data_IF_102610275131
#
_entry.id   IF_102610275131
#
_cell.length_a   1.000
_cell.length_b   1.000
_cell.length_c   1.000
_cell.angle_alpha   90.00
_cell.angle_beta   90.00
_cell.angle_gamma   90.00
#
_symmetry.space_group_name_H-M   'P 1'
#
loop_
_entity.id
_entity.type
_entity.pdbx_description
1 polymer ?
#
# COMPACT_ATOMS: atom_id res chain seq x y z
N UNK A 1 15.35 -7.06 -25.19
CA UNK A 1 14.14 -6.76 -23.94
C UNK A 1 13.04 -5.98 -23.80
N UNK A 2 11.46 -6.18 -23.48
CA UNK A 2 10.17 -5.46 -23.90
C UNK A 2 10.45 -4.33 -22.50
N UNK A 3 9.96 -3.51 -23.01
CA UNK A 3 9.78 -2.50 -21.83
C UNK A 3 9.48 -3.21 -20.37
N UNK A 4 8.20 -3.63 -20.32
CA UNK A 4 7.59 -4.43 -19.52
C UNK A 4 8.54 -5.39 -18.56
N UNK A 5 9.52 -6.01 -19.20
CA UNK A 5 10.29 -6.86 -18.37
C UNK A 5 11.37 -6.47 -18.10
N UNK A 6 11.85 -5.07 -18.43
CA UNK A 6 12.87 -4.25 -17.94
C UNK A 6 12.05 -3.79 -16.04
N UNK A 7 11.19 -2.90 -16.97
CA UNK A 7 10.76 -2.86 -15.38
C UNK A 7 10.44 -3.66 -14.67
N UNK A 8 10.13 -4.91 -14.73
CA UNK A 8 9.30 -5.95 -13.89
C UNK A 8 10.95 -6.26 -12.88
N UNK A 9 12.25 -6.22 -13.74
CA UNK A 9 13.50 -6.56 -13.41
C UNK A 9 13.98 -5.75 -12.43
N UNK A 10 13.84 -4.21 -12.79
CA UNK A 10 13.91 -3.16 -11.75
C UNK A 10 13.35 -2.73 -10.27
N UNK A 11 12.30 -3.29 -10.64
CA UNK A 11 11.02 -3.39 -9.76
C UNK A 11 11.54 -4.58 -8.97
N UNK A 12 12.18 -5.84 -9.18
CA UNK A 12 12.89 -7.02 -8.68
C UNK A 12 13.56 -7.01 -7.92
N UNK A 13 14.86 -6.34 -8.47
CA UNK A 13 15.65 -5.72 -7.94
C UNK A 13 15.77 -4.90 -6.83
N UNK A 14 14.57 -3.81 -6.56
CA UNK A 14 14.10 -3.13 -5.57
C UNK A 14 13.81 -3.74 -4.72
N UNK A 15 12.87 -4.48 -5.05
CA UNK A 15 12.40 -5.61 -4.02
C UNK A 15 13.28 -6.22 -2.99
N UNK A 16 13.90 -7.17 -3.84
CA UNK A 16 15.08 -7.50 -3.35
C UNK A 16 15.88 -6.95 -2.16
N UNK A 17 16.20 -6.06 -2.40
CA UNK A 17 17.14 -4.84 -1.71
C UNK A 17 16.13 -4.44 -0.71
N UNK A 18 15.06 -4.37 -0.77
CA UNK A 18 14.22 -3.37 0.65
C UNK A 18 13.88 -5.06 1.45
N UNK A 19 13.84 -6.20 0.90
CA UNK A 19 13.72 -7.40 1.68
C UNK A 19 14.92 -7.82 2.15
N UNK A 20 16.12 -7.59 2.13
CA UNK A 20 17.59 -8.11 2.54
C UNK A 20 17.91 -6.84 3.63
N UNK A 21 17.08 -5.31 3.33
CA UNK A 21 16.90 -4.28 4.06
C UNK A 21 15.95 -4.60 5.54
N UNK A 22 14.97 -5.04 5.25
CA UNK A 22 13.83 -5.31 6.63
C UNK A 22 14.57 -6.50 6.90
N UNK A 23 15.07 -7.87 6.47
CA UNK A 23 15.67 -8.63 7.31
C UNK A 23 16.96 -7.96 8.29
N UNK A 24 17.77 -7.31 7.59
CA UNK A 24 18.77 -6.51 8.39
C UNK A 24 18.48 -5.94 9.42
N UNK A 25 16.99 -4.90 9.26
CA UNK A 25 16.64 -3.73 10.10
C UNK A 25 15.91 -4.55 11.45
N UNK A 26 15.38 -5.67 11.07
CA UNK A 26 14.45 -6.32 11.66
C UNK A 26 15.14 -6.44 13.50
N UNK A 27 13.98 -6.08 14.43
CA UNK A 27 13.93 -6.52 15.53
C UNK A 27 14.00 -8.11 15.57
N UNK A 28 14.72 -8.87 16.12
CA UNK A 28 14.57 -10.31 15.81
C UNK A 28 13.44 -10.33 14.91
N UNK A 29 12.57 -11.07 14.88
CA UNK A 29 11.83 -11.59 13.98
C UNK A 29 10.32 -10.59 13.45
N UNK A 30 10.90 -9.75 13.58
CA UNK A 30 9.16 -8.88 13.59
C UNK A 30 9.18 -8.23 12.16
N UNK A 31 10.08 -7.88 11.55
CA UNK A 31 10.02 -6.82 9.99
C UNK A 31 9.95 -8.65 9.15
N UNK A 32 10.43 -9.82 9.67
CA UNK A 32 10.58 -10.84 8.46
C UNK A 32 9.12 -11.43 8.73
N UNK A 33 7.92 -11.30 9.66
CA UNK A 33 6.49 -11.64 9.56
C UNK A 33 5.53 -10.76 8.99
N UNK A 34 6.12 -9.32 9.15
CA UNK A 34 5.33 -8.64 8.19
C UNK A 34 5.91 -7.86 7.31
N UNK A 35 7.04 -7.34 6.99
CA UNK A 35 7.07 -6.62 5.68
C UNK A 35 7.79 -7.34 4.32
N UNK A 36 8.42 -8.30 5.16
CA UNK A 36 9.07 -9.42 4.16
C UNK A 36 7.83 -10.23 3.10
N UNK A 37 6.73 -10.53 3.71
CA UNK A 37 5.76 -11.34 3.06
C UNK A 37 4.47 -9.81 2.51
N UNK A 38 4.29 -8.85 2.76
CA UNK A 38 3.73 -7.73 2.28
C UNK A 38 4.68 -7.40 1.12
N UNK A 39 6.31 -7.11 0.71
CA UNK A 39 6.60 -7.26 -0.65
C UNK A 39 6.37 -7.85 -1.45
N UNK A 40 6.90 -9.30 -0.91
CA UNK A 40 6.45 -10.30 -1.64
C UNK A 40 5.10 -10.46 -2.18
N UNK A 41 3.75 -9.80 -1.77
CA UNK A 41 2.50 -9.93 -2.43
C UNK A 41 2.78 -8.33 -3.02
N UNK A 42 3.09 -7.53 -2.68
CA UNK A 42 2.93 -6.16 -2.92
C UNK A 42 3.72 -6.20 -4.79
N UNK A 43 5.07 -7.06 -5.35
CA UNK A 43 5.64 -7.05 -6.07
C UNK A 43 4.79 -8.00 -6.90
N UNK A 44 4.07 -9.05 -6.46
CA UNK A 44 3.42 -10.11 -7.21
C UNK A 44 2.04 -9.03 -7.79
N UNK A 45 1.03 -8.63 -6.82
CA UNK A 45 0.53 -7.50 -7.46
C UNK A 45 1.22 -6.62 -8.36
N UNK A 46 2.22 -6.18 -8.67
CA UNK A 46 2.63 -4.88 -9.47
C UNK A 46 2.86 -5.97 -10.76
N UNK A 47 3.21 -6.71 -10.58
CA UNK A 47 3.85 -7.39 -11.76
C UNK A 47 2.75 -7.89 -12.59
N UNK A 48 1.18 -7.99 -12.03
CA UNK A 48 -0.28 -8.51 -12.57
C UNK A 48 -0.75 -7.33 -13.10
N UNK A 49 -0.53 -6.23 -12.29
CA UNK A 49 -0.91 -4.57 -12.95
C UNK A 49 -0.55 -3.16 -13.76
N UNK A 50 0.49 -2.90 -12.97
CA UNK A 50 0.98 -1.96 -12.76
C UNK A 50 2.03 -1.89 -13.66
N UNK A 51 2.62 -2.99 -13.66
CA UNK A 51 3.94 -3.25 -14.47
C UNK A 51 3.87 -3.56 -15.79
N UNK A 52 1.91 -3.80 -16.22
CA UNK A 52 1.58 -3.47 -17.57
C UNK A 52 1.22 -2.82 -18.30
N UNK A 53 0.36 -1.96 -17.17
CA UNK A 53 -0.19 -0.95 -17.74
C UNK A 53 -0.66 0.14 -16.51
N UNK A 54 -0.14 1.24 -16.89
CA UNK A 54 -0.05 2.70 -15.83
C UNK A 54 -1.86 2.52 -15.20
N UNK A 55 -1.48 2.86 -14.19
CA UNK A 55 -3.17 3.14 -13.61
C UNK A 55 -3.62 4.67 -13.69
N UNK A 56 -5.03 4.75 -13.60
CA UNK A 56 -5.35 6.26 -14.17
C UNK A 56 -5.36 7.01 -13.17
N UNK A 57 -4.82 8.38 -12.88
CA UNK A 57 -3.88 8.94 -11.46
C UNK A 57 -5.57 9.23 -11.15
N UNK A 58 -6.48 9.69 -12.04
CA UNK A 58 -7.64 10.41 -11.35
C UNK A 58 -8.51 9.19 -10.05
N UNK A 59 -8.71 8.00 -10.51
CA UNK A 59 -8.99 6.74 -9.90
C UNK A 59 -8.20 6.36 -8.50
N UNK A 60 -6.91 6.45 -8.55
CA UNK A 60 -6.47 6.05 -7.47
C UNK A 60 -5.39 7.09 -6.34
N UNK A 61 -4.96 8.16 -7.58
CA UNK A 61 -4.40 9.01 -6.37
C UNK A 61 -5.07 9.95 -5.11
N UNK A 62 -6.04 9.92 -4.94
CA UNK A 62 -7.49 10.18 -3.89
C UNK A 62 -7.19 9.73 -2.94
N UNK A 63 -7.40 8.40 -3.33
CA UNK A 63 -7.28 7.40 -2.33
C UNK A 63 -6.22 7.22 -1.75
N UNK A 64 -5.08 7.29 -2.55
CA UNK A 64 -3.59 7.26 -2.04
C UNK A 64 -3.19 8.56 -0.98
N UNK A 65 -3.31 9.85 -1.70
CA UNK A 65 -3.16 10.77 -0.43
C UNK A 65 -4.52 10.38 0.68
N UNK A 66 -5.71 10.24 0.65
CA UNK A 66 -6.20 9.91 1.77
C UNK A 66 -5.21 9.10 3.13
N UNK A 67 -5.13 7.90 2.22
CA UNK A 67 -4.17 6.51 2.87
C UNK A 67 -2.78 7.28 3.71
N UNK A 68 -2.50 8.46 2.93
CA UNK A 68 -1.02 8.69 3.42
C UNK A 68 -1.37 9.90 4.34
N UNK A 69 -2.37 10.86 4.69
CA UNK A 69 -2.93 11.50 5.86
C UNK A 69 -2.81 10.79 6.61
N UNK A 70 -3.58 9.16 6.27
CA UNK A 70 -4.19 9.13 7.74
C UNK A 70 -2.69 7.94 8.39
N UNK A 71 -1.72 7.61 7.41
CA UNK A 71 -0.78 6.74 8.26
C UNK A 71 0.03 7.77 8.97
N UNK A 72 0.37 9.25 8.57
CA UNK A 72 0.57 10.25 9.57
C UNK A 72 -0.37 10.31 10.72
N UNK A 73 -1.68 10.20 10.57
CA UNK A 73 -2.57 9.81 12.34
C UNK A 73 -2.05 9.05 12.99
N UNK A 74 -1.72 7.65 12.55
CA UNK A 74 -1.90 6.47 12.54
C UNK A 74 -0.18 6.22 13.00
N UNK A 75 0.98 7.09 12.62
CA UNK A 75 2.16 6.94 13.13
C UNK A 75 1.98 7.84 14.46
N UNK A 76 0.98 9.27 14.41
CA UNK A 76 1.23 10.04 15.87
C UNK A 76 0.52 9.16 16.92
N UNK A 77 -0.27 8.12 16.60
CA UNK A 77 -1.17 7.44 18.18
C UNK A 77 0.05 6.28 18.04
N UNK A 78 0.95 5.85 16.94
CA UNK A 78 1.83 4.69 17.51
C UNK A 78 3.07 5.58 18.63
N UNK A 79 3.31 6.28 18.00
CA UNK A 79 4.60 7.71 18.72
C UNK A 79 3.90 8.09 20.11
N UNK A 80 2.58 8.57 19.80
CA UNK A 80 2.89 8.57 21.80
C UNK A 80 2.35 7.46 22.73
N UNK A 81 1.85 6.73 21.83
CA UNK A 81 1.68 5.36 22.62
C UNK A 81 2.77 4.35 22.91
N UNK A 82 3.96 4.51 21.95
CA UNK A 82 5.32 4.08 22.66
C UNK A 82 5.10 2.48 21.67
N UNK A 83 4.81 2.69 20.55
CA UNK A 83 4.67 1.29 19.37
C UNK A 83 6.01 0.39 19.42
N UNK A 84 7.03 1.69 19.11
CA UNK A 84 8.38 1.40 19.31
C UNK A 84 8.64 0.71 20.38
N UNK A 85 8.41 0.41 21.20
CA UNK A 85 9.00 -0.59 22.30
C UNK A 85 8.43 -1.62 22.66
N UNK A 86 6.77 -1.50 22.90
CA UNK A 86 5.63 -2.60 22.95
C UNK A 86 5.70 -3.55 21.82
N UNK A 87 5.80 -2.99 20.55
CA UNK A 87 5.62 -3.93 19.14
C UNK A 87 6.87 -4.52 18.87
N UNK A 88 8.01 -4.24 19.48
CA UNK A 88 9.07 -5.14 19.27
C UNK A 88 8.59 -6.19 20.58
N UNK A 89 9.03 -5.69 21.77
CA UNK A 89 8.99 -6.88 22.90
C UNK A 89 7.54 -7.41 23.27
N UNK A 90 6.62 -6.91 23.36
CA UNK A 90 5.60 -7.74 23.99
C UNK A 90 4.78 -8.76 22.83
N UNK A 91 5.22 -8.44 21.33
CA UNK A 91 4.53 -9.02 19.83
C UNK A 91 5.59 -10.08 19.64
N UNK A 92 6.52 -9.71 19.30
CA UNK A 92 7.67 -10.50 19.26
C UNK A 92 8.90 -11.00 20.10
N UNK A 93 9.23 -10.60 21.31
CA UNK A 93 9.95 -11.20 22.41
C UNK A 93 10.68 -10.75 21.96
N UNK A 94 11.10 -9.31 21.45
CA UNK A 94 12.20 -8.78 20.42
C UNK A 94 12.88 -7.55 21.60
N UNK A 95 13.77 -6.75 21.51
CA UNK A 95 14.68 -5.88 21.87
C UNK A 95 13.68 -4.40 21.32
N UNK A 96 13.23 -3.85 22.40
CA UNK A 96 12.87 -2.21 21.89
C UNK A 96 13.45 -1.67 20.89
N UNK A 97 12.90 -0.83 19.72
CA UNK A 97 13.59 -0.22 19.08
C UNK A 97 14.03 1.43 19.73
N UNK A 98 15.16 2.11 19.44
CA UNK A 98 14.79 3.08 19.79
C UNK A 98 14.31 3.73 19.26
N UNK A 99 13.63 5.36 19.57
CA UNK A 99 12.66 6.57 19.65
C UNK A 99 13.56 6.71 18.06
N UNK A 100 14.71 7.22 17.78
CA UNK A 100 15.49 7.92 16.90
C UNK A 100 15.37 6.94 15.32
N UNK A 101 15.64 5.73 15.91
CA UNK A 101 15.52 4.25 14.59
C UNK A 101 13.94 4.31 14.38
N UNK A 102 13.13 4.36 15.23
CA UNK A 102 11.51 4.35 14.61
C UNK A 102 11.00 5.26 13.61
N UNK A 103 11.38 7.11 14.63
CA UNK A 103 10.71 7.84 13.56
C UNK A 103 12.03 7.99 12.63
N UNK A 104 12.91 7.59 12.56
CA UNK A 104 13.76 7.36 11.04
C UNK A 104 13.39 6.46 10.20
N UNK A 105 13.00 5.36 10.41
CA UNK A 105 12.36 4.50 9.61
C UNK A 105 10.98 4.41 8.81
N UNK A 106 10.19 5.70 9.98
CA UNK A 106 8.68 5.91 9.32
C UNK A 106 8.77 7.84 8.32
N UNK A 107 9.71 7.87 8.64
CA UNK A 107 10.47 9.35 7.48
C UNK A 107 10.54 8.96 6.09
N UNK A 108 11.39 7.85 6.29
CA UNK A 108 12.34 7.16 4.87
C UNK A 108 10.95 6.28 4.57
N UNK A 109 10.30 5.89 5.04
CA UNK A 109 8.71 5.11 4.29
C UNK A 109 8.21 6.14 4.04
N UNK A 110 7.36 7.06 4.59
CA UNK A 110 7.00 8.02 4.12
C UNK A 110 7.33 9.13 3.01
N UNK A 111 8.89 9.10 2.61
CA UNK A 111 9.35 9.51 1.69
C UNK A 111 9.13 8.97 0.58
N UNK A 112 9.37 7.66 0.82
CA UNK A 112 9.08 6.74 -0.44
C UNK A 112 7.24 6.86 -0.80
N UNK A 113 6.53 6.91 -0.15
CA UNK A 113 5.29 6.32 -0.61
C UNK A 113 4.66 7.68 -0.98
N UNK A 114 5.48 8.95 -0.88
CA UNK A 114 5.44 10.46 -1.59
C UNK A 114 5.89 10.33 -2.77
N UNK A 115 7.10 9.36 -3.13
CA UNK A 115 7.55 8.68 -4.16
C UNK A 115 6.62 7.66 -5.36
N UNK A 116 6.12 7.00 -4.55
CA UNK A 116 4.64 6.36 -4.64
C UNK A 116 3.61 6.99 -5.54
N UNK A 117 3.27 7.90 -4.35
CA UNK A 117 2.01 9.37 -5.52
C UNK A 117 2.91 9.91 -6.60
N UNK A 118 4.06 10.12 -6.58
CA UNK A 118 4.32 10.96 -7.73
C UNK A 118 4.61 9.62 -8.69
N UNK A 119 4.45 8.57 -8.85
CA UNK A 119 4.57 7.68 -9.31
C UNK A 119 3.32 7.49 -10.27
N UNK A 120 2.17 6.96 -9.36
CA UNK A 120 0.63 7.16 -9.67
C UNK A 120 0.57 8.12 -10.84
N UNK A 121 1.06 9.81 -10.32
CA UNK A 121 0.30 10.75 -10.94
C UNK A 121 1.42 11.21 -12.69
N UNK A 122 2.66 10.49 -12.53
CA UNK A 122 3.46 10.50 -13.60
C UNK A 122 3.48 9.54 -14.81
N UNK A 123 2.86 7.94 -13.86
CA UNK A 123 2.84 7.15 -14.45
C UNK A 123 3.98 6.66 -14.43
N UNK A 124 5.08 6.24 -13.69
CA UNK A 124 6.37 5.58 -13.52
C UNK A 124 5.85 4.32 -13.29
N UNK A 125 6.69 3.43 -13.90
CA UNK A 125 6.12 1.96 -13.29
C UNK A 125 7.29 1.29 -12.05
N UNK A 126 8.27 1.74 -12.40
CA UNK A 126 8.77 0.73 -11.23
C UNK A 126 8.45 1.10 -10.01
N UNK A 127 8.17 2.39 -9.78
CA UNK A 127 8.13 3.07 -8.18
C UNK A 127 6.58 2.83 -8.00
N UNK A 128 5.82 1.90 -8.25
CA UNK A 128 4.50 1.87 -8.17
C UNK A 128 4.60 0.86 -7.89
N UNK A 129 5.62 -0.05 -7.60
CA UNK A 129 5.89 -0.92 -6.64
C UNK A 129 6.00 -0.61 -5.19
N UNK A 130 5.76 0.49 -4.88
CA UNK A 130 6.19 1.40 -3.57
C UNK A 130 4.96 1.49 -3.18
N UNK A 131 4.23 1.68 -4.30
CA UNK A 131 2.48 2.35 -4.34
C UNK A 131 1.50 0.92 -3.70
N UNK A 132 2.01 -0.47 -4.17
CA UNK A 132 1.59 -1.58 -3.85
C UNK A 132 2.06 -1.81 -2.55
N UNK A 133 3.13 -1.24 -2.15
CA UNK A 133 3.68 -2.01 -0.99
C UNK A 133 3.21 -1.02 0.04
N UNK A 134 2.63 0.00 -0.01
CA UNK A 134 1.77 1.03 0.95
C UNK A 134 0.38 0.58 1.09
N UNK A 135 -0.28 -0.34 -0.11
CA UNK A 135 -1.56 -0.54 0.21
C UNK A 135 -1.24 -1.53 0.95
N UNK A 136 -0.55 -2.64 0.78
CA UNK A 136 -0.46 -3.94 1.54
C UNK A 136 0.15 -3.87 2.78
N UNK A 137 1.08 -3.32 3.12
CA UNK A 137 1.31 -2.75 4.41
C UNK A 137 1.10 -1.85 4.84
N UNK A 138 1.17 -0.65 4.37
CA UNK A 138 0.76 0.52 5.46
C UNK A 138 -0.13 0.58 5.40
N UNK A 139 -1.70 0.16 4.35
CA UNK A 139 -2.90 0.05 5.10
C UNK A 139 -3.44 -1.16 5.39
N UNK A 140 -3.60 -2.20 4.52
CA UNK A 140 -3.89 -3.48 4.76
C UNK A 140 -3.13 -4.14 6.33
N UNK A 141 -2.08 -4.14 5.94
CA UNK A 141 -1.15 -4.81 7.10
C UNK A 141 -1.20 -4.04 8.06
N UNK A 142 -1.54 -2.62 8.79
CA UNK A 142 -2.02 -2.08 9.60
C UNK A 142 -3.35 -2.60 10.16
N UNK A 143 -4.14 -2.60 9.31
CA UNK A 143 -5.58 -2.76 9.85
C UNK A 143 -5.33 -4.06 10.33
N UNK A 144 -4.88 -5.40 9.82
CA UNK A 144 -5.36 -7.02 10.03
C UNK A 144 -4.00 -6.77 11.12
N UNK A 145 -2.71 -6.17 10.59
CA UNK A 145 -1.33 -6.26 11.75
C UNK A 145 -2.06 -5.88 13.37
N UNK A 146 -2.66 -4.78 13.30
CA UNK A 146 -3.32 -4.08 14.71
C UNK A 146 -4.23 -5.25 15.41
N UNK A 147 -5.14 -5.78 14.88
CA UNK A 147 -6.10 -7.04 15.65
C UNK A 147 -4.98 -7.62 16.33
N UNK A 148 -4.13 -8.53 15.08
CA UNK A 148 -3.42 -9.74 16.04
C UNK A 148 -2.32 -9.17 16.87
N UNK A 149 -1.61 -7.92 16.87
CA UNK A 149 -0.80 -7.03 17.84
C UNK A 149 -1.93 -6.65 19.11
N UNK A 150 -2.65 -6.21 19.04
CA UNK A 150 -4.03 -6.17 19.94
C UNK A 150 -4.05 -7.47 21.04
N UNK A 151 -4.16 -9.05 20.46
CA UNK A 151 -5.09 -10.27 20.54
C UNK A 151 -3.29 -10.65 21.37
N UNK A 152 -2.20 -10.32 20.74
CA UNK A 152 -0.83 -11.13 21.41
C UNK A 152 -0.66 -10.41 22.86
N UNK A 153 -0.57 -9.50 22.78
CA UNK A 153 -0.27 -8.38 23.70
C UNK A 153 -1.59 -8.61 24.83
N UNK A 154 -2.51 -8.92 24.50
CA UNK A 154 -3.52 -8.64 25.60
C UNK A 154 -4.46 -7.39 25.96
N UNK A 155 -4.26 -6.36 25.19
CA UNK A 155 -4.42 -5.17 25.14
C UNK A 155 -5.40 -4.80 24.23
N UNK A 156 -6.25 -4.18 24.12
CA UNK A 156 -7.67 -3.84 23.23
C UNK A 156 -7.21 -1.99 22.80
N UNK A 157 -6.04 -1.68 23.59
CA UNK A 157 -5.68 -0.24 23.62
C UNK A 157 -3.98 -0.19 23.35
N UNK A 158 -3.75 -1.24 22.38
CA UNK A 158 -2.58 -1.17 21.53
C UNK A 158 -1.98 -0.05 20.76
N UNK A 159 -1.10 0.14 20.85
CA UNK A 159 -0.73 1.41 20.38
C UNK A 159 -0.93 1.29 18.36
N UNK A 160 -1.80 2.45 18.36
CA UNK A 160 -2.22 2.35 17.06
C UNK A 160 -3.86 1.77 16.50
N UNK A 161 -3.87 0.90 17.45
CA UNK A 161 -5.47 -0.30 17.41
C UNK A 161 -6.47 1.17 16.74
N UNK A 162 -6.92 2.52 17.38
CA UNK A 162 -7.77 2.70 16.91
C UNK A 162 -7.95 3.84 15.54
N UNK A 163 -6.59 4.58 14.96
CA UNK A 163 -6.43 4.51 13.99
C UNK A 163 -5.92 3.56 12.69
N UNK A 164 -5.87 2.34 13.58
CA UNK A 164 -6.01 0.98 12.32
C UNK A 164 -7.20 0.90 12.05
N UNK A 165 -8.31 0.89 12.70
CA UNK A 165 -9.38 0.96 12.23
C UNK A 165 -9.79 1.69 10.80
N UNK A 166 -9.46 2.76 10.71
CA UNK A 166 -9.59 3.56 9.08
C UNK A 166 -8.70 2.61 8.19
N UNK A 167 -7.97 1.63 8.41
CA UNK A 167 -7.46 1.11 7.04
C UNK A 167 -8.20 -0.02 6.61
N UNK A 168 -9.18 -0.58 7.43
CA UNK A 168 -10.32 -1.67 7.25
C UNK A 168 -11.10 -1.27 6.07
N UNK A 169 -10.90 0.53 5.50
CA UNK A 169 -11.84 0.80 4.35
C UNK A 169 -11.18 1.47 3.39
N UNK A 170 -10.07 2.43 4.46
CA UNK A 170 -9.20 2.72 3.52
C UNK A 170 -8.06 1.56 2.74
N UNK A 171 -7.42 0.82 2.89
CA UNK A 171 -6.88 -0.60 2.81
C UNK A 171 -7.28 -1.18 1.11
N UNK A 172 -8.65 -2.27 1.46
CA UNK A 172 -9.62 -2.59 0.67
C UNK A 172 -9.93 -1.83 -0.75
N UNK A 173 -9.88 -0.56 -0.47
CA UNK A 173 -10.73 0.54 -1.35
C UNK A 173 -9.01 0.93 -1.82
N UNK A 174 -8.01 0.80 -1.86
CA UNK A 174 -7.03 1.14 -2.18
C UNK A 174 -6.51 0.50 -3.28
N UNK A 175 -6.67 -1.03 -2.48
CA UNK A 175 -5.45 -2.00 -3.57
C UNK A 175 -6.93 -2.42 -4.32
N UNK A 176 -8.41 -2.18 -4.29
CA UNK A 176 -9.39 -1.88 -5.45
C UNK A 176 -9.18 -1.07 -6.46
N UNK A 177 -8.74 0.08 -6.22
CA UNK A 177 -8.24 1.21 -7.38
C UNK A 177 -7.09 0.76 -7.85
N UNK A 178 -5.70 0.67 -6.94
CA UNK A 178 -4.74 0.35 -7.68
C UNK A 178 -4.91 -1.02 -8.56
N UNK A 179 -5.72 -1.99 -8.99
CA UNK A 179 -5.97 -3.18 -9.81
C UNK A 179 -6.78 -2.68 -10.56
N UNK A 180 -7.72 -2.74 -10.51
CA UNK A 180 -8.92 -1.93 -11.44
C UNK A 180 -8.87 -0.67 -12.13
N UNK A 181 -7.69 0.33 -11.65
CA UNK A 181 -7.21 1.02 -12.76
C UNK A 181 -6.80 0.66 -13.74
N UNK A 182 -5.99 -0.28 -13.56
CA UNK A 182 -5.44 -0.94 -14.50
C UNK A 182 -5.57 -2.26 -15.72
N UNK A 183 -7.06 -2.56 -15.28
CA UNK A 183 -7.65 -3.55 -16.25
C UNK A 183 -7.74 -2.66 -17.69
N UNK A 184 -7.88 -3.19 -18.54
CA UNK A 184 -8.71 -3.13 -19.96
C UNK A 184 -10.12 -2.65 -19.61
N UNK A 185 -10.51 -1.19 -20.38
CA UNK A 185 -11.66 -0.61 -20.83
C UNK A 185 -12.69 -1.87 -21.36
N UNK A 186 -12.61 -3.06 -20.51
CA UNK A 186 -13.74 -3.63 -21.64
C UNK A 186 -15.37 -3.09 -20.22
N UNK A 187 -16.39 -3.10 -21.01
CA UNK A 187 -17.40 -2.73 -21.31
C UNK A 187 -18.04 -1.03 -20.50
N UNK A 188 -17.27 0.24 -21.57
CA UNK A 188 -17.74 1.06 -22.18
C UNK A 188 -18.60 1.26 -23.35
N UNK A 189 -18.34 0.26 -24.29
CA UNK A 189 -18.38 0.33 -25.54
C UNK A 189 -20.09 -0.73 -26.02
N UNK A 190 -21.49 -0.39 -24.82
CA UNK A 190 -22.64 -0.42 -25.86
C UNK A 190 -23.84 0.07 -24.77
N UNK A 191 -23.88 1.20 -24.94
CA UNK A 191 -25.15 2.72 -25.15
C UNK A 191 -25.08 3.90 -26.23
N UNK A 192 -24.61 2.67 -27.60
CA UNK A 192 -24.95 4.31 -28.25
C UNK A 192 -26.68 3.74 -28.74
N UNK A 193 -27.24 5.05 -27.89
CA UNK A 193 -28.72 5.17 -28.53
C UNK A 193 -28.39 5.14 -29.60
N UNK A 194 -29.27 4.05 -30.70
CA UNK A 194 -29.17 4.53 -31.76
C UNK A 194 -30.14 5.91 -32.25
N UNK A 195 -29.50 6.56 -32.96
CA UNK A 195 -30.09 7.69 -33.69
C UNK A 195 -31.65 7.11 -33.65
N UNK A 196 -32.85 7.72 -33.07
CA UNK A 196 -33.96 8.02 -33.65
C UNK A 196 -34.06 8.51 -35.17
N UNK A 197 -34.36 7.42 -35.99
CA UNK A 197 -34.26 8.59 -37.61
C UNK A 197 -35.77 8.67 -37.35
N UNK A 198 -35.70 10.09 -37.81
CA UNK A 198 -37.30 10.75 -37.84
C UNK A 198 -38.41 9.83 -39.20
N UNK A 199 -39.31 9.12 -38.79
CA UNK A 199 -40.18 8.75 -39.39
C UNK A 199 -41.04 10.18 -39.42
N UNK A 200 -40.62 10.23 -40.99
CA UNK A 200 -41.60 11.02 -41.63
C UNK A 200 -43.17 10.32 -42.32
N UNK A 201 -44.02 10.42 -42.03
CA UNK A 201 -45.29 10.03 -43.30
C UNK A 201 -46.86 10.36 -42.33
N UNK A 202 -47.01 11.81 -43.34
CA UNK A 202 -48.70 11.18 -43.52
C UNK A 202 -49.62 11.06 -42.35
N UNK A 203 -50.17 12.03 -42.11
CA UNK A 203 -51.62 12.37 -42.38
C UNK A 203 -52.09 14.36 -42.37
#
# INVERSE_FOLDING_TARGET
MSDTRKTAIAAGVIAAALIALFAWLSPGSALWWTFIPAMVIAYAAHLMTTNRRRPDPAKVLPVYLVGMAWQFLHFAEEFTNGFHRRWPTEVFGAQAMTLNKFVWINMISYAAFAIGALAIYRGWRVPLLIAWFFAVMGAMGNAIGHIAYDLIAGDLSFPGFYTALGYWIIGPLLVYRLWTATLPDRLSSTVTLAPVTEAATAR
#
